data_IF_881572682204
#
_entry.id   IF_881572682204
#
_cell.length_a   1.000
_cell.length_b   1.000
_cell.length_c   1.000
_cell.angle_alpha   90.00
_cell.angle_beta   90.00
_cell.angle_gamma   90.00
#
_symmetry.space_group_name_H-M   'P 1'
#
loop_
_entity.id
_entity.type
_entity.pdbx_description
1 polymer ?
#
# COMPACT_ATOMS: atom_id res chain seq x y z
N UNK A 1 10.04 11.04 -7.72
CA UNK A 1 8.69 11.36 -7.51
C UNK A 1 8.57 11.64 -6.05
N UNK A 2 8.50 12.62 -5.68
CA UNK A 2 8.10 12.89 -4.05
C UNK A 2 6.29 11.61 -3.75
N UNK A 3 6.60 11.39 -3.19
CA UNK A 3 4.99 10.75 -2.77
C UNK A 3 4.49 11.77 -1.53
N UNK A 4 3.33 11.60 -1.63
CA UNK A 4 2.24 11.96 -0.12
C UNK A 4 2.00 10.68 0.62
N UNK A 5 2.30 10.51 1.58
CA UNK A 5 1.93 9.42 2.66
C UNK A 5 0.64 9.96 3.34
N UNK A 6 -0.15 9.26 3.39
CA UNK A 6 -1.55 9.15 3.66
C UNK A 6 -2.41 8.28 4.96
N UNK A 7 -2.40 8.32 6.44
CA UNK A 7 -3.06 7.19 7.33
C UNK A 7 -4.35 7.26 6.99
N UNK A 8 -4.15 5.88 6.38
CA UNK A 8 -5.64 5.42 6.16
C UNK A 8 -6.82 4.98 7.02
N UNK A 9 -6.15 5.45 8.62
CA UNK A 9 -7.18 5.98 9.97
C UNK A 9 -7.78 6.50 9.98
N UNK A 10 -6.92 7.84 9.50
CA UNK A 10 -7.76 9.16 9.50
C UNK A 10 -8.11 9.52 8.74
N UNK A 11 -7.79 9.15 7.15
CA UNK A 11 -8.95 9.32 5.98
C UNK A 11 -10.13 8.71 5.95
N UNK A 12 -10.03 7.16 6.73
CA UNK A 12 -11.36 6.72 6.71
C UNK A 12 -12.34 6.72 7.76
N UNK A 13 -12.12 7.83 8.85
CA UNK A 13 -12.51 8.87 9.54
C UNK A 13 -13.22 9.41 9.11
N UNK A 14 -12.89 10.56 8.12
CA UNK A 14 -12.69 11.65 7.47
C UNK A 14 -13.82 11.09 6.48
N UNK A 15 -14.22 10.14 5.76
CA UNK A 15 -15.31 9.58 4.99
C UNK A 15 -16.35 8.45 5.24
N UNK A 16 -16.18 8.54 6.72
CA UNK A 16 -16.59 7.30 7.31
C UNK A 16 -16.95 6.17 7.19
N UNK A 17 -15.37 5.73 6.58
CA UNK A 17 -15.48 4.22 6.00
C UNK A 17 -15.46 3.32 7.14
N UNK A 18 -16.05 2.13 7.70
CA UNK A 18 -15.92 1.39 8.64
C UNK A 18 -14.97 -0.22 8.26
N UNK A 19 -15.12 0.19 6.96
CA UNK A 19 -14.15 -1.62 6.00
C UNK A 19 -12.76 -1.50 6.76
N UNK A 20 -12.25 -3.12 6.45
CA UNK A 20 -11.16 -3.60 6.48
C UNK A 20 -10.15 -2.47 5.73
N UNK A 21 -9.00 -1.97 6.37
CA UNK A 21 -8.21 -1.13 5.62
C UNK A 21 -6.66 -1.54 6.40
N UNK A 22 -5.74 -1.29 5.17
CA UNK A 22 -4.27 -1.46 5.48
C UNK A 22 -3.86 -0.45 6.23
N UNK A 23 -2.94 0.39 6.80
CA UNK A 23 -2.56 1.02 7.48
C UNK A 23 -1.66 2.77 6.76
N UNK A 24 -1.93 2.62 5.27
CA UNK A 24 -1.46 3.61 4.81
C UNK A 24 -1.29 3.55 3.30
N UNK A 25 -1.54 4.73 2.54
CA UNK A 25 -0.81 5.31 1.15
C UNK A 25 0.04 5.85 0.89
N UNK A 26 0.60 5.92 -0.60
CA UNK A 26 1.69 6.59 -0.78
C UNK A 26 0.76 6.58 -2.16
N UNK A 27 0.74 8.39 -2.18
CA UNK A 27 0.33 8.93 -3.59
C UNK A 27 1.29 9.29 -4.38
N UNK A 28 1.59 8.63 -5.47
CA UNK A 28 2.53 9.79 -6.61
C UNK A 28 1.42 10.37 -7.83
N UNK A 29 2.37 10.70 -8.72
CA UNK A 29 1.55 11.29 -10.16
C UNK A 29 1.55 9.88 -10.86
N UNK A 30 -0.04 9.38 -10.88
CA UNK A 30 -0.36 8.54 -11.45
C UNK A 30 -0.25 7.17 -11.06
N UNK A 31 0.22 6.39 -9.78
CA UNK A 31 0.32 5.80 -9.21
C UNK A 31 0.37 5.83 -7.17
N UNK A 32 -0.60 4.90 -7.01
CA UNK A 32 -0.60 5.07 -5.58
C UNK A 32 -0.04 3.07 -4.95
N UNK A 33 0.65 3.68 -3.87
CA UNK A 33 0.90 2.31 -2.99
C UNK A 33 0.14 1.71 -2.17
N UNK A 34 -0.18 0.89 -1.64
CA UNK A 34 -1.69 0.37 -0.77
C UNK A 34 -0.26 -0.44 0.70
N UNK A 35 -0.18 0.06 1.33
CA UNK A 35 1.13 -1.04 2.46
C UNK A 35 0.36 -1.29 4.05
N UNK A 36 0.58 -2.44 4.02
CA UNK A 36 0.24 -3.30 4.89
C UNK A 36 1.18 -3.47 6.24
N UNK A 37 1.46 -2.62 7.29
CA UNK A 37 2.52 -2.87 7.93
C UNK A 37 2.47 -4.16 9.35
N UNK A 38 2.89 -5.40 8.85
CA UNK A 38 2.88 -6.73 9.79
C UNK A 38 3.56 -7.12 10.58
N UNK A 39 3.66 -7.28 11.83
CA UNK A 39 5.40 -8.57 12.89
C UNK A 39 5.20 -9.78 11.82
N UNK A 40 4.41 -10.19 11.63
CA UNK A 40 3.45 -11.52 11.00
C UNK A 40 2.53 -11.66 10.49
N UNK A 41 2.60 -11.86 9.03
CA UNK A 41 1.44 -11.99 7.83
C UNK A 41 0.40 -12.61 8.09
N UNK A 42 -0.77 -12.17 8.01
CA UNK A 42 -1.68 -13.40 7.93
C UNK A 42 -3.12 -12.90 6.89
N UNK A 43 -4.19 -13.78 6.80
CA UNK A 43 -4.87 -13.50 5.71
C UNK A 43 -5.68 -12.55 6.28
N UNK A 44 -5.72 -11.85 7.49
CA UNK A 44 -6.24 -10.76 7.41
C UNK A 44 -5.89 -9.59 6.74
N UNK A 45 -4.48 -9.25 6.91
CA UNK A 45 -3.79 -8.18 6.26
C UNK A 45 -3.67 -8.22 4.79
N UNK A 46 -3.69 -9.57 3.62
CA UNK A 46 -4.12 -9.36 2.23
C UNK A 46 -5.62 -9.11 2.69
N UNK A 47 -6.29 -9.21 3.22
CA UNK A 47 -7.93 -8.75 3.34
C UNK A 47 -8.04 -7.51 3.38
N UNK A 48 -6.96 -6.69 4.37
CA UNK A 48 -6.94 -5.68 4.56
C UNK A 48 -6.77 -4.67 3.23
N UNK A 49 -5.60 -5.34 2.74
CA UNK A 49 -4.94 -4.62 1.05
C UNK A 49 -6.46 -5.00 0.44
N UNK A 50 -7.13 -5.97 0.01
CA UNK A 50 -7.66 -5.87 -0.69
C UNK A 50 -9.09 -4.67 -0.57
N UNK A 51 -9.73 -5.36 0.39
CA UNK A 51 -10.63 -3.73 0.64
C UNK A 51 -10.32 -2.66 0.48
N UNK A 52 -8.64 -2.09 0.70
CA UNK A 52 -8.19 -0.79 0.54
C UNK A 52 -8.32 -0.46 -0.99
N UNK A 53 -7.88 -1.88 -2.22
CA UNK A 53 -8.01 -1.90 -3.16
C UNK A 53 -9.41 -1.31 -3.86
N UNK A 54 -10.28 -2.22 -3.46
CA UNK A 54 -11.55 -2.08 -3.57
C UNK A 54 -12.14 -0.63 -3.29
N UNK A 55 -11.89 -0.08 -2.22
CA UNK A 55 -12.02 1.32 -1.78
C UNK A 55 -11.79 2.25 -2.44
N UNK A 56 -10.45 2.31 -3.39
CA UNK A 56 -9.13 3.00 -3.97
C UNK A 56 -10.46 3.23 -5.53
N UNK A 57 -10.85 1.70 -5.88
CA UNK A 57 -11.23 1.79 -7.39
C UNK A 57 -12.72 1.77 -7.64
N UNK A 58 -13.45 1.65 -6.54
CA UNK A 58 -15.26 1.98 -6.75
C UNK A 58 -15.91 2.33 -5.47
N UNK A 59 -15.29 2.52 -4.57
CA UNK A 59 -15.18 2.80 -2.83
C UNK A 59 -15.67 3.93 -2.27
N UNK A 60 -15.30 4.33 -1.31
CA UNK A 60 -15.42 5.63 -0.56
C UNK A 60 -14.26 6.41 -0.64
N UNK A 61 -12.94 5.70 -0.61
CA UNK A 61 -11.54 6.63 -1.09
C UNK A 61 -11.51 6.97 -2.49
N UNK A 62 -12.60 6.72 -3.62
CA UNK A 62 -12.08 6.87 -4.85
C UNK A 62 -12.13 8.44 -5.09
N UNK A 63 -12.98 9.24 -4.31
CA UNK A 63 -13.06 10.49 -4.87
C UNK A 63 -12.16 10.99 -3.69
N UNK A 64 -11.97 10.17 -2.39
CA UNK A 64 -11.05 11.36 -1.45
C UNK A 64 -9.52 11.68 -0.98
N UNK A 65 -9.21 11.16 -2.50
CA UNK A 65 -7.50 10.93 -2.25
C UNK A 65 -7.05 11.57 -3.42
N UNK A 66 -6.13 12.57 -2.68
CA UNK A 66 -6.36 13.80 -3.40
C UNK A 66 -4.86 13.07 -4.57
N UNK A 67 -4.80 13.88 -5.85
CA UNK A 67 -3.96 13.59 -6.98
C UNK A 67 -3.80 12.10 -7.81
N UNK A 68 -4.95 11.33 -7.47
CA UNK A 68 -5.12 9.98 -8.18
C UNK A 68 -6.32 10.35 -9.60
N UNK A 69 -5.20 10.53 -9.99
CA UNK A 69 -5.73 11.01 -11.60
C UNK A 69 -5.81 9.78 -12.37
N UNK A 70 -7.18 9.32 -13.18
CA UNK A 70 -7.05 8.04 -14.02
C UNK A 70 -6.43 8.34 -15.81
N UNK A 71 -5.64 7.39 -15.97
CA UNK A 71 -5.85 6.08 -15.52
C UNK A 71 -4.57 6.03 -14.17
N UNK A 72 -5.04 5.67 -13.16
CA UNK A 72 -3.81 5.22 -12.10
C UNK A 72 -3.53 3.81 -12.27
N UNK A 73 -1.98 3.85 -11.81
CA UNK A 73 -1.54 2.10 -11.28
C UNK A 73 -1.37 2.26 -9.73
N UNK A 74 -2.03 0.50 -9.42
CA UNK A 74 -1.52 0.52 -7.63
C UNK A 74 -1.28 -0.62 -7.61
N UNK A 75 -0.22 -0.42 -6.53
CA UNK A 75 0.78 -1.64 -5.89
C UNK A 75 0.44 -1.87 -4.48
N UNK A 76 -0.16 -3.25 -4.43
CA UNK A 76 -0.18 -3.24 -3.09
C UNK A 76 0.83 -4.00 -2.45
N UNK A 77 1.08 -3.12 -0.80
CA UNK A 77 2.07 -3.83 -0.27
C UNK A 77 1.99 -4.70 1.25
N UNK A 78 2.43 -6.00 1.12
CA UNK A 78 2.16 -6.33 2.60
C UNK A 78 3.84 -6.93 3.40
N UNK A 79 3.83 -5.70 3.88
CA UNK A 79 5.35 -5.38 4.96
C UNK A 79 5.65 -6.35 5.94
N UNK A 80 5.41 -7.64 5.52
CA UNK A 80 5.88 -8.69 7.05
C UNK A 80 7.23 -8.72 7.62
N UNK A 81 7.82 -7.86 8.72
CA UNK A 81 8.88 -8.16 9.24
C UNK A 81 9.22 -10.03 9.79
N UNK A 82 9.03 -10.73 9.85
CA UNK A 82 8.76 -12.47 9.93
C UNK A 82 8.66 -13.39 8.67
N UNK A 83 8.73 -12.47 7.35
CA UNK A 83 8.79 -12.82 6.22
C UNK A 83 6.55 -13.07 5.91
N UNK A 84 6.45 -14.42 4.54
CA UNK A 84 5.34 -14.37 4.69
C UNK A 84 4.46 -15.99 4.42
N UNK A 85 4.21 -16.27 5.23
CA UNK A 85 4.17 -18.22 5.08
C UNK A 85 3.65 -18.37 3.43
N UNK A 86 3.61 -19.62 3.41
CA UNK A 86 3.21 -19.83 1.29
C UNK A 86 2.14 -20.00 1.25
N UNK A 87 0.58 -20.02 2.66
CA UNK A 87 -0.69 -19.97 1.88
C UNK A 87 -1.16 -18.32 2.12
N UNK A 88 -0.79 -17.59 2.84
CA UNK A 88 -0.44 -16.11 2.73
C UNK A 88 -0.09 -15.61 1.34
N UNK A 89 1.14 -15.72 1.17
CA UNK A 89 1.81 -15.39 -0.09
C UNK A 89 0.90 -15.68 -1.42
N UNK A 90 0.38 -17.47 -1.27
CA UNK A 90 -0.72 -18.21 -2.03
C UNK A 90 -1.64 -17.31 -2.41
N UNK A 91 -2.55 -16.82 -1.52
CA UNK A 91 -3.58 -15.84 -1.42
C UNK A 91 -3.06 -14.60 -2.00
N UNK A 92 -2.39 -13.63 -1.71
CA UNK A 92 -1.78 -12.56 -1.91
C UNK A 92 -1.39 -12.51 -3.68
N UNK A 93 -0.78 -13.57 -4.10
CA UNK A 93 -0.35 -14.01 -5.69
C UNK A 93 -1.79 -13.79 -6.61
N UNK A 94 -2.54 -14.80 -5.59
CA UNK A 94 -4.44 -15.45 -6.26
C UNK A 94 -5.15 -13.79 -6.93
N UNK A 95 -4.66 -12.59 -5.61
CA UNK A 95 -5.19 -11.62 -6.06
C UNK A 95 -5.22 -10.57 -6.98
N UNK A 96 -3.33 -10.93 -7.27
CA UNK A 96 -2.68 -10.14 -8.11
C UNK A 96 -3.62 -10.53 -9.70
N UNK A 97 -3.50 -11.64 -9.85
CA UNK A 97 -4.05 -12.10 -11.41
C UNK A 97 -5.70 -11.71 -11.32
N UNK A 98 -6.43 -10.98 -10.43
CA UNK A 98 -7.75 -10.45 -10.67
C UNK A 98 -8.24 -9.15 -11.19
N UNK A 99 -7.18 -8.21 -10.90
CA UNK A 99 -7.72 -6.97 -10.56
C UNK A 99 -7.05 -5.88 -11.39
N UNK A 100 -5.59 -6.56 -12.05
CA UNK A 100 -4.71 -5.65 -12.70
C UNK A 100 -4.29 -4.71 -11.86
N UNK A 101 -4.09 -5.21 -10.78
CA UNK A 101 -2.98 -4.83 -9.57
C UNK A 101 -2.07 -5.24 -9.08
N UNK A 102 -0.74 -5.03 -9.07
CA UNK A 102 0.10 -5.31 -8.69
C UNK A 102 0.30 -5.80 -7.17
N UNK A 103 0.28 -7.01 -6.31
CA UNK A 103 0.63 -7.04 -5.31
C UNK A 103 1.96 -7.59 -5.26
N UNK A 104 2.76 -7.16 -4.21
CA UNK A 104 3.78 -7.76 -3.56
C UNK A 104 4.20 -8.22 -1.54
N UNK A 105 5.03 -9.10 -1.31
CA UNK A 105 5.88 -9.10 0.04
C UNK A 105 6.85 -8.33 0.19
N UNK A 106 7.14 -7.62 1.00
CA UNK A 106 8.49 -7.62 1.93
C UNK A 106 8.33 -7.89 2.88
N UNK A 107 9.88 -8.44 3.22
CA UNK A 107 9.88 -8.85 4.80
C UNK A 107 10.56 -7.85 5.65
N UNK A 108 11.36 -6.68 4.69
CA UNK A 108 11.91 -5.57 5.51
C UNK A 108 11.84 -4.30 4.99
N UNK A 109 12.39 -3.27 6.06
CA UNK A 109 12.10 -1.97 5.01
C UNK A 109 12.90 -1.71 3.83
N UNK A 110 14.22 -2.31 3.38
CA UNK A 110 14.82 -2.03 2.19
C UNK A 110 14.23 -3.08 1.04
N UNK A 111 13.68 -4.24 1.32
CA UNK A 111 12.67 -4.79 0.28
C UNK A 111 11.76 -3.63 0.16
N UNK A 112 10.47 -3.28 1.22
CA UNK A 112 9.59 -2.15 0.49
C UNK A 112 9.86 -1.22 0.17
N UNK A 113 11.22 -0.63 0.37
CA UNK A 113 12.10 0.92 -0.08
C UNK A 113 12.15 0.11 -1.92
N UNK A 114 12.75 -1.03 -2.17
CA UNK A 114 13.02 -1.39 -3.53
C UNK A 114 11.65 -1.46 -4.11
N UNK A 115 10.50 -2.17 -3.63
CA UNK A 115 9.53 -2.61 -4.14
C UNK A 115 9.28 -1.13 -4.69
N UNK A 116 8.69 -0.01 -3.78
CA UNK A 116 8.14 1.37 -3.83
C UNK A 116 9.20 1.79 -5.01
N UNK A 117 10.33 1.85 -5.18
CA UNK A 117 11.17 2.15 -6.06
C UNK A 117 11.15 1.81 -7.58
N UNK A 118 10.37 0.22 -7.32
CA UNK A 118 10.51 -0.13 -8.64
C UNK A 118 8.98 -0.01 -9.15
N UNK A 119 7.97 0.43 -8.54
CA UNK A 119 7.19 1.35 -9.14
C UNK A 119 6.94 3.07 -8.76
N UNK A 120 8.23 3.66 -8.71
CA UNK A 120 8.45 5.19 -9.19
C UNK A 120 7.68 5.69 -8.07
N UNK A 121 7.30 4.96 -6.44
CA UNK A 121 7.51 5.73 -5.39
C UNK A 121 9.13 5.98 -4.91
N UNK A 122 9.18 7.42 -4.24
CA UNK A 122 10.72 7.90 -4.11
C UNK A 122 10.04 8.66 -2.79
N UNK A 123 11.12 8.38 -1.66
CA UNK A 123 10.65 9.63 -0.40
C UNK A 123 11.69 10.36 -1.25
N UNK A 124 11.26 11.98 -0.64
CA UNK A 124 12.09 12.89 -0.73
C UNK A 124 12.78 12.80 0.71
N UNK A 125 14.12 12.86 -0.22
CA UNK A 125 15.49 12.79 1.03
C UNK A 125 15.46 13.64 1.76
N UNK A 126 15.13 14.60 3.22
CA UNK A 126 15.58 15.40 3.96
C UNK A 126 16.59 14.00 4.52
N UNK A 127 17.81 14.08 3.74
CA UNK A 127 18.72 13.62 4.88
C UNK A 127 18.96 13.42 6.30
N UNK A 128 19.36 12.91 6.86
CA UNK A 128 19.88 13.55 8.26
C UNK A 128 21.18 14.72 7.99
N UNK A 129 20.92 15.53 8.66
CA UNK A 129 21.80 15.88 9.14
C UNK A 129 22.94 15.19 9.79
N UNK A 130 24.33 15.66 9.13
CA UNK A 130 25.27 14.97 8.88
C UNK A 130 25.90 14.44 10.44
N UNK A 131 26.24 13.00 11.11
CA UNK A 131 27.06 12.96 11.96
C UNK A 131 28.25 12.98 11.85
N UNK A 132 28.61 14.17 12.29
CA UNK A 132 29.89 14.28 12.17
C UNK A 132 30.57 15.41 13.54
#
# INVERSE_FOLDING_TARGET
MVAVKIDLEELARAVNWRGKRADYLLVGEGAVAVVEETERAKIDDVRKLESTVEALLRGPLAAAVPGLCNPFRIVAVLHSKRGVDSMVYRELMSQTRKRGVVYRAANCQQQLERVLREHGFSESSAAPPNAD
#
